data_IF_519346794035
#
_entry.id   IF_519346794035
#
_cell.length_a   1.000
_cell.length_b   1.000
_cell.length_c   1.000
_cell.angle_alpha   90.00
_cell.angle_beta   90.00
_cell.angle_gamma   90.00
#
_symmetry.space_group_name_H-M   'P 1'
#
loop_
_entity.id
_entity.type
_entity.pdbx_description
1 polymer ?
#
# COMPACT_ATOMS: atom_id res chain seq x y z
N UNK A 1 0.52 -8.22 16.97
CA UNK A 1 0.98 -9.22 15.76
C UNK A 1 0.38 -10.79 16.18
N UNK A 2 1.22 -11.50 17.35
CA UNK A 2 1.43 -12.73 17.78
C UNK A 2 -0.89 -13.20 17.66
N UNK A 3 -1.52 -12.34 18.15
CA UNK A 3 -2.96 -12.26 18.13
C UNK A 3 -3.42 -12.51 16.53
N UNK A 4 -2.90 -11.26 15.90
CA UNK A 4 -3.34 -11.01 14.69
C UNK A 4 -3.37 -12.32 13.10
N UNK A 5 -2.19 -13.10 13.76
CA UNK A 5 -2.03 -14.41 13.09
C UNK A 5 -2.11 -15.89 13.79
N UNK A 6 -3.19 -15.41 15.22
CA UNK A 6 -3.10 -16.84 15.99
C UNK A 6 -4.51 -17.72 14.98
N UNK A 7 -4.27 -19.17 15.30
CA UNK A 7 -5.33 -20.12 14.75
C UNK A 7 -7.03 -19.64 15.66
N UNK A 8 -6.74 -19.25 16.20
CA UNK A 8 -7.93 -18.91 16.96
C UNK A 8 -9.09 -17.77 16.23
N UNK A 9 -7.92 -16.65 15.93
CA UNK A 9 -8.70 -15.52 15.07
C UNK A 9 -8.84 -16.46 13.84
N UNK A 10 -7.77 -16.80 12.67
CA UNK A 10 -8.27 -18.13 11.93
C UNK A 10 -9.75 -18.14 11.30
N UNK A 11 -9.72 -19.36 12.98
CA UNK A 11 -11.05 -19.77 12.51
C UNK A 11 -12.50 -19.11 12.79
N UNK A 12 -12.05 -17.89 13.60
CA UNK A 12 -13.18 -16.79 13.88
C UNK A 12 -13.59 -15.88 12.26
N UNK A 13 -12.87 -15.61 11.98
CA UNK A 13 -12.68 -14.53 10.51
C UNK A 13 -12.91 -15.68 9.07
N UNK A 14 -12.53 -16.91 9.28
CA UNK A 14 -12.57 -17.40 7.82
C UNK A 14 -11.57 -17.35 6.87
N UNK A 15 -11.75 -17.53 5.77
CA UNK A 15 -10.96 -17.36 4.93
C UNK A 15 -11.24 -16.05 4.10
N UNK A 16 -10.50 -15.06 3.78
CA UNK A 16 -10.66 -13.89 2.57
C UNK A 16 -9.81 -14.30 1.29
N UNK A 17 -10.10 -13.45 0.60
CA UNK A 17 -9.10 -13.34 -0.52
C UNK A 17 -9.04 -11.76 -1.08
N UNK A 18 -7.63 -11.55 -0.52
CA UNK A 18 -7.44 -9.96 -1.06
C UNK A 18 -7.49 -9.66 -2.38
N UNK A 19 -7.84 -8.83 -3.02
CA UNK A 19 -7.52 -8.34 -4.32
C UNK A 19 -6.59 -6.43 -4.53
N UNK A 20 -5.94 -7.02 -5.24
CA UNK A 20 -5.28 -5.72 -5.70
C UNK A 20 -4.58 -5.24 -6.95
N UNK A 21 -4.66 -4.40 -7.91
CA UNK A 21 -3.62 -3.94 -9.07
C UNK A 21 -2.07 -3.26 -8.09
N UNK A 22 -1.41 -3.42 -8.79
CA UNK A 22 0.10 -2.84 -8.48
C UNK A 22 1.10 -3.02 -9.68
N UNK A 23 1.78 -2.37 -9.62
CA UNK A 23 2.82 -2.34 -10.23
C UNK A 23 4.55 -2.62 -9.96
N UNK A 24 3.88 -2.99 -8.26
CA UNK A 24 5.49 -3.86 -7.38
C UNK A 24 5.21 -3.56 -6.12
N UNK A 25 5.81 -2.71 -5.36
CA UNK A 25 5.41 -2.48 -3.77
C UNK A 25 4.23 -2.50 -2.79
N UNK A 26 2.84 -1.89 -3.50
CA UNK A 26 1.56 -2.34 -3.07
C UNK A 26 1.59 -3.68 -2.68
N UNK A 27 1.12 -4.36 -3.94
CA UNK A 27 0.77 -5.68 -4.23
C UNK A 27 1.89 -6.73 -3.54
N UNK A 28 2.89 -6.19 -3.79
CA UNK A 28 4.24 -7.16 -2.59
C UNK A 28 3.61 -6.99 -1.12
N UNK A 29 3.32 -5.92 -0.40
CA UNK A 29 2.89 -5.48 0.93
C UNK A 29 1.64 -6.75 1.15
N UNK A 30 0.63 -6.35 0.48
CA UNK A 30 -0.81 -7.42 0.26
C UNK A 30 -0.32 -8.56 0.20
N UNK A 31 0.37 -9.49 -0.94
CA UNK A 31 0.69 -10.65 -0.90
C UNK A 31 1.19 -10.93 0.63
N UNK A 32 2.35 -10.55 1.34
CA UNK A 32 3.39 -10.43 2.35
C UNK A 32 1.85 -10.97 3.55
N UNK A 33 1.28 -9.53 3.80
CA UNK A 33 -0.23 -9.48 4.80
C UNK A 33 -0.93 -10.55 4.69
N UNK A 34 -1.36 -11.11 3.63
CA UNK A 34 -2.34 -11.57 3.46
C UNK A 34 -1.56 -13.51 3.63
N UNK A 35 -0.50 -13.72 3.43
CA UNK A 35 0.25 -14.98 3.93
C UNK A 35 0.70 -14.90 5.18
N UNK A 36 0.86 -14.08 6.16
CA UNK A 36 0.79 -13.87 7.13
C UNK A 36 -0.45 -14.00 8.23
N UNK A 37 -1.56 -13.08 7.57
CA UNK A 37 -3.01 -13.63 8.34
C UNK A 37 -3.38 -14.77 7.91
N UNK A 38 -2.60 -15.95 7.09
CA UNK A 38 -3.73 -17.21 6.76
C UNK A 38 -4.09 -16.55 5.73
N UNK A 39 -4.51 -15.50 4.90
CA UNK A 39 -5.34 -15.22 4.00
C UNK A 39 -5.00 -15.48 2.33
N UNK A 40 -5.81 -15.23 1.55
CA UNK A 40 -5.18 -15.61 -0.22
C UNK A 40 -5.01 -14.41 -0.62
N UNK A 41 -4.13 -13.89 -1.74
CA UNK A 41 -3.75 -12.80 -2.26
C UNK A 41 -4.31 -13.27 -3.64
N UNK A 42 -4.67 -11.99 -4.71
CA UNK A 42 -4.71 -12.06 -5.72
C UNK A 42 -3.99 -10.82 -6.43
N UNK A 43 -3.16 -10.63 -7.48
CA UNK A 43 -2.55 -9.25 -7.40
C UNK A 43 -2.42 -9.48 -9.10
N UNK A 44 -3.06 -8.33 -10.01
CA UNK A 44 -2.73 -7.95 -11.18
C UNK A 44 -2.07 -6.97 -11.36
N UNK A 45 -0.95 -7.37 -12.35
CA UNK A 45 0.17 -6.03 -13.02
C UNK A 45 -0.32 -5.64 -14.47
N UNK A 46 -0.10 -4.33 -14.57
CA UNK A 46 -0.36 -3.88 -15.76
C UNK A 46 0.86 -3.92 -16.56
N UNK A 47 0.31 -4.29 -17.67
CA UNK A 47 1.24 -4.33 -19.26
C UNK A 47 2.87 -3.57 -18.74
N UNK A 48 3.82 -3.83 -19.08
CA UNK A 48 4.90 -3.09 -19.01
C UNK A 48 5.78 -3.49 -17.34
N UNK A 49 5.13 -4.11 -16.25
CA UNK A 49 5.32 -4.74 -15.51
C UNK A 49 6.93 -5.79 -15.33
N UNK A 50 7.61 -5.54 -14.40
CA UNK A 50 9.03 -6.45 -14.83
C UNK A 50 8.70 -8.30 -13.95
N UNK A 51 9.45 -9.00 -14.98
CA UNK A 51 9.20 -10.34 -14.04
C UNK A 51 9.73 -10.19 -12.98
N UNK A 52 10.83 -9.29 -12.69
CA UNK A 52 11.10 -9.41 -11.26
C UNK A 52 10.90 -8.86 -10.03
N UNK A 53 9.67 -8.13 -10.65
CA UNK A 53 8.69 -7.33 -9.72
C UNK A 53 7.76 -8.58 -9.15
N UNK A 54 7.20 -9.08 -10.56
CA UNK A 54 5.98 -10.26 -10.27
C UNK A 54 6.61 -11.32 -9.50
N UNK A 55 8.08 -11.86 -9.90
CA UNK A 55 8.43 -13.00 -8.95
C UNK A 55 8.68 -12.33 -7.68
N UNK A 56 8.48 -11.24 -7.39
CA UNK A 56 8.83 -10.92 -5.45
C UNK A 56 7.54 -11.11 -5.42
N UNK A 57 6.40 -10.65 -5.80
CA UNK A 57 4.94 -10.79 -5.57
C UNK A 57 4.35 -12.21 -5.46
N UNK A 58 4.76 -12.99 -6.64
CA UNK A 58 4.88 -14.76 -5.58
C UNK A 58 5.56 -15.48 -4.99
N UNK A 59 6.44 -15.15 -4.67
CA UNK A 59 7.17 -15.61 -3.71
C UNK A 59 6.58 -15.21 -2.28
N UNK A 60 6.14 -14.47 -2.02
CA UNK A 60 4.91 -13.85 -0.63
C UNK A 60 3.62 -14.57 -0.87
N UNK A 61 3.56 -15.88 -1.52
CA UNK A 61 2.68 -16.38 -1.83
C UNK A 61 1.18 -16.47 -2.10
N UNK A 62 1.43 -15.53 -2.90
CA UNK A 62 -0.28 -14.99 -3.93
C UNK A 62 0.23 -15.65 -5.38
N UNK A 63 -1.20 -15.49 -5.56
CA UNK A 63 -1.36 -15.94 -7.42
C UNK A 63 -1.55 -14.52 -7.74
N UNK A 64 -0.46 -13.91 -8.46
CA UNK A 64 -0.32 -12.50 -9.42
C UNK A 64 -0.01 -13.21 -11.18
N UNK A 65 -0.16 -11.87 -11.92
CA UNK A 65 0.00 -12.50 -12.99
C UNK A 65 0.12 -11.11 -14.37
N UNK A 66 0.99 -10.65 -14.60
CA UNK A 66 1.03 -9.22 -15.37
C UNK A 66 -0.11 -9.51 -17.16
N UNK A 67 -0.85 -8.44 -16.84
CA UNK A 67 -2.36 -8.19 -17.86
C UNK A 67 -1.76 -7.39 -18.88
N UNK A 68 -2.55 -7.92 -19.86
CA UNK A 68 -1.93 -6.43 -21.01
C UNK A 68 -2.45 -5.59 -21.22
N UNK A 69 -3.63 -5.18 -19.87
CA UNK A 69 -3.98 -4.20 -19.83
C UNK A 69 -3.14 -3.18 -19.03
N UNK A 70 -3.89 -1.70 -19.19
CA UNK A 70 -2.93 -0.54 -18.15
C UNK A 70 -3.50 -0.53 -17.05
N UNK A 71 -2.71 -0.26 -15.68
CA UNK A 71 -2.80 -0.13 -14.61
C UNK A 71 -4.39 0.46 -13.94
N UNK A 72 -5.37 1.58 -14.57
CA UNK A 72 -6.25 1.36 -14.50
C UNK A 72 -7.70 0.59 -14.41
N UNK A 73 -7.15 -0.19 -16.17
CA UNK A 73 -8.13 -1.45 -16.35
C UNK A 73 -7.77 -2.62 -15.30
N UNK A 74 -6.43 -2.91 -14.69
CA UNK A 74 -6.12 -3.39 -14.17
C UNK A 74 -6.84 -3.20 -12.30
N UNK A 75 -6.81 -2.29 -12.10
CA UNK A 75 -7.46 -1.66 -10.87
C UNK A 75 -9.11 -2.19 -11.09
N UNK A 76 -10.16 -1.81 -12.14
CA UNK A 76 -11.19 -2.13 -12.31
C UNK A 76 -11.65 -3.99 -12.41
N UNK A 77 -10.47 -4.20 -13.00
CA UNK A 77 -10.68 -6.16 -12.91
C UNK A 77 -10.37 -6.68 -11.87
N UNK A 78 -9.49 -6.14 -10.46
CA UNK A 78 -9.43 -6.87 -9.06
C UNK A 78 -10.44 -6.45 -8.85
N UNK A 79 -11.21 -5.12 -8.48
CA UNK A 79 -11.93 -4.72 -7.89
C UNK A 79 -13.53 -5.85 -8.67
N UNK A 80 -13.63 -5.99 -9.65
CA UNK A 80 -14.96 -6.82 -10.01
C UNK A 80 -14.54 -8.15 -9.73
N UNK A 81 -13.55 -8.73 -9.72
CA UNK A 81 -12.94 -10.40 -9.04
C UNK A 81 -13.18 -10.33 -7.59
N UNK A 82 -13.18 -9.13 -6.73
CA UNK A 82 -13.18 -9.21 -5.38
C UNK A 82 -14.84 -9.05 -5.18
N UNK A 83 -16.00 -8.48 -5.40
CA UNK A 83 -17.07 -8.92 -5.91
C UNK A 83 -17.51 -10.00 -6.20
N UNK A 84 -17.19 -10.77 -7.24
CA UNK A 84 -17.65 -11.83 -7.41
C UNK A 84 -17.20 -13.54 -6.55
N UNK A 85 -16.15 -12.84 -5.92
CA UNK A 85 -15.67 -13.80 -5.22
C UNK A 85 -16.24 -14.00 -3.39
N UNK A 86 -16.34 -14.84 -3.18
CA UNK A 86 -16.98 -14.84 -1.51
C UNK A 86 -16.14 -14.58 -0.87
N UNK A 87 -16.33 -13.92 0.50
CA UNK A 87 -15.60 -13.17 1.10
C UNK A 87 -13.94 -12.58 0.47
N UNK A 88 -14.14 -12.35 -0.99
CA UNK A 88 -13.48 -11.27 -1.65
C UNK A 88 -13.31 -9.81 -1.35
N UNK A 89 -12.05 -9.42 -0.59
CA UNK A 89 -11.82 -8.01 -0.64
C UNK A 89 -10.86 -6.92 -1.34
N UNK A 90 -11.29 -6.18 -2.13
CA UNK A 90 -10.50 -5.27 -2.69
C UNK A 90 -9.32 -4.17 -1.92
N UNK A 91 -7.96 -4.36 -1.82
CA UNK A 91 -7.14 -4.03 -0.80
C UNK A 91 -6.36 -3.09 -1.84
N UNK A 92 -6.86 -1.77 -2.26
CA UNK A 92 -6.09 -0.91 -3.31
C UNK A 92 -5.65 0.52 -2.33
N UNK A 93 -4.71 1.11 -2.33
CA UNK A 93 -4.19 2.66 -1.99
C UNK A 93 -4.69 3.53 -2.43
N UNK A 94 -5.55 3.54 -3.67
CA UNK A 94 -6.50 4.49 -4.36
C UNK A 94 -7.79 4.35 -3.94
N UNK A 95 -8.23 6.00 -3.50
CA UNK A 95 -9.51 5.98 -3.10
C UNK A 95 -10.42 6.00 -4.45
N UNK A 96 -11.92 5.71 -4.54
CA UNK A 96 -12.62 6.32 -5.37
C UNK A 96 -13.89 6.38 -4.55
N UNK A 97 -14.74 7.40 -5.27
CA UNK A 97 -16.29 7.41 -4.02
C UNK A 97 -16.79 5.95 -3.97
N UNK A 98 -16.66 5.76 -2.82
CA UNK A 98 -17.48 4.82 -1.68
C UNK A 98 -16.20 3.63 -1.80
N UNK A 99 -15.38 3.99 -1.95
CA UNK A 99 -14.17 2.82 -1.28
C UNK A 99 -13.04 4.01 -0.88
N UNK A 100 -13.14 4.82 0.57
CA UNK A 100 -12.54 5.74 0.97
C UNK A 100 -11.69 4.68 2.30
N UNK A 101 -12.07 4.16 2.63
CA UNK A 101 -12.04 3.67 4.39
C UNK A 101 -10.99 2.63 4.18
N UNK A 102 -10.40 1.72 3.30
CA UNK A 102 -9.42 0.87 3.51
C UNK A 102 -7.97 1.68 2.90
N UNK A 103 -8.34 2.54 1.65
CA UNK A 103 -7.38 3.27 1.46
C UNK A 103 -6.97 4.38 2.98
N UNK A 104 -7.50 4.22 3.50
CA UNK A 104 -7.39 5.96 4.31
C UNK A 104 -6.90 4.97 5.31
N UNK A 105 -6.94 3.55 5.85
CA UNK A 105 -6.27 2.91 6.73
C UNK A 105 -4.61 2.32 6.42
N UNK A 106 -4.64 1.95 4.87
CA UNK A 106 -3.11 1.92 4.15
C UNK A 106 -2.54 3.38 4.45
N UNK A 107 -3.28 4.64 4.83
CA UNK A 107 -2.22 5.57 4.57
C UNK A 107 -2.14 5.66 6.05
N UNK A 108 -2.59 5.64 6.78
CA UNK A 108 -2.52 5.19 8.54
C UNK A 108 -0.91 4.10 8.70
N UNK A 109 -1.34 2.98 7.81
CA UNK A 109 0.11 2.13 7.91
C UNK A 109 1.60 3.09 7.73
N UNK A 110 1.29 3.68 6.44
CA UNK A 110 2.37 4.23 5.86
C UNK A 110 2.72 5.25 6.97
N UNK A 111 1.91 5.70 8.17
CA UNK A 111 2.93 6.04 9.33
C UNK A 111 3.83 5.74 10.16
N UNK A 112 3.37 4.59 10.16
CA UNK A 112 5.03 3.46 10.64
C UNK A 112 6.09 3.93 10.52
N UNK A 113 6.55 3.82 9.01
CA UNK A 113 7.30 4.44 8.22
C UNK A 113 7.92 5.62 8.78
N UNK A 114 6.89 6.28 8.69
CA UNK A 114 7.33 7.72 9.13
C UNK A 114 7.34 8.15 10.53
N UNK A 115 7.14 7.66 11.37
CA UNK A 115 8.00 7.68 13.05
C UNK A 115 8.59 7.37 13.01
N UNK A 116 9.12 6.13 12.65
CA UNK A 116 10.58 5.19 12.52
C UNK A 116 11.76 6.00 11.81
N UNK A 117 11.23 6.90 11.14
CA UNK A 117 12.26 8.24 10.02
C UNK A 117 12.47 9.27 11.16
N UNK A 118 11.07 9.56 11.99
CA UNK A 118 11.43 10.46 12.46
C UNK A 118 12.06 10.32 14.07
N UNK A 119 11.71 9.22 14.63
CA UNK A 119 12.67 8.77 15.59
C UNK A 119 14.32 8.47 15.12
N UNK A 120 14.79 8.22 14.06
CA UNK A 120 16.06 8.22 13.93
C UNK A 120 16.75 9.47 13.96
N UNK A 121 15.71 10.62 13.37
CA UNK A 121 16.52 11.42 13.44
C UNK A 121 16.50 12.12 14.67
N UNK A 122 15.84 12.03 15.52
CA UNK A 122 15.66 12.49 16.99
C UNK A 122 17.49 12.10 17.32
N UNK A 123 17.51 10.61 17.50
CA UNK A 123 18.71 9.48 17.62
C UNK A 123 20.17 10.61 17.28
N UNK A 124 19.82 10.84 15.89
CA UNK A 124 21.20 11.56 14.95
C UNK A 124 21.34 13.07 15.67
N UNK A 125 20.44 13.36 15.67
CA UNK A 125 20.62 14.81 17.02
C UNK A 125 19.45 15.87 15.93
N UNK A 126 18.88 15.10 15.26
CA UNK A 126 18.49 15.98 14.20
C UNK A 126 16.86 16.47 15.02
N UNK A 127 16.22 17.63 15.79
CA UNK A 127 15.28 17.86 16.52
C UNK A 127 13.84 18.10 15.18
N UNK A 128 14.33 18.09 14.07
CA UNK A 128 12.98 18.13 13.18
C UNK A 128 13.81 18.57 11.75
N UNK A 129 13.29 18.03 10.81
CA UNK A 129 13.72 17.88 9.44
C UNK A 129 12.95 19.44 9.21
N UNK A 130 13.93 20.12 7.81
CA UNK A 130 12.84 21.33 7.65
C UNK A 130 12.39 20.98 6.09
N UNK A 131 12.87 19.70 5.59
CA UNK A 131 12.26 19.46 4.34
C UNK A 131 12.30 17.79 3.99
N UNK A 132 10.90 17.41 3.79
CA UNK A 132 11.03 16.01 3.17
C UNK A 132 10.87 15.83 1.61
N UNK A 133 11.48 14.81 1.32
CA UNK A 133 11.16 14.48 0.03
C UNK A 133 10.55 13.29 -0.18
N UNK A 134 9.70 13.27 -1.03
CA UNK A 134 8.92 11.75 -0.65
C UNK A 134 8.20 11.99 -2.59
N UNK A 135 8.76 10.70 -2.91
CA UNK A 135 8.04 10.06 -4.11
C UNK A 135 6.57 9.71 -4.24
N UNK A 136 5.65 10.26 -5.52
CA UNK A 136 4.29 9.80 -5.26
C UNK A 136 4.26 9.01 -6.38
N UNK A 137 3.40 8.34 -6.80
CA UNK A 137 2.80 7.78 -7.56
C UNK A 137 1.01 7.88 -7.99
N UNK A 138 0.21 7.24 -6.71
CA UNK A 138 -1.46 7.61 -6.22
C UNK A 138 -1.68 8.39 -5.46
N UNK A 139 -0.64 9.08 -4.76
CA UNK A 139 -0.72 10.16 -3.90
C UNK A 139 -0.49 9.84 -1.84
N UNK A 140 -0.98 8.85 -2.24
CA UNK A 140 -1.59 8.15 -0.54
C UNK A 140 -0.33 8.48 0.14
N UNK A 141 0.89 7.77 -0.44
CA UNK A 141 2.10 7.25 0.15
C UNK A 141 2.34 8.73 0.95
N UNK A 142 2.58 10.17 -0.02
CA UNK A 142 2.87 11.12 0.06
C UNK A 142 2.10 11.82 1.19
N UNK A 143 1.02 12.25 0.92
CA UNK A 143 -0.33 12.62 1.54
C UNK A 143 -0.29 11.92 2.85
N UNK A 144 0.36 10.53 3.30
CA UNK A 144 0.34 9.74 4.72
C UNK A 144 1.88 10.35 5.36
N UNK A 145 2.42 10.61 4.48
CA UNK A 145 3.97 11.55 4.95
C UNK A 145 3.68 12.80 5.56
N UNK A 146 2.87 13.28 4.65
CA UNK A 146 2.77 14.53 4.89
C UNK A 146 2.12 14.83 6.21
N UNK A 147 0.80 14.30 5.94
CA UNK A 147 -0.31 14.15 7.23
C UNK A 147 0.65 13.81 8.77
N UNK A 148 1.46 12.88 8.97
CA UNK A 148 2.52 12.14 9.72
C UNK A 148 3.23 13.88 10.10
N UNK A 149 4.04 14.31 9.61
CA UNK A 149 4.64 15.39 9.73
C UNK A 149 3.83 16.44 10.19
N UNK A 150 2.92 17.09 9.70
CA UNK A 150 1.89 18.25 9.79
C UNK A 150 1.32 18.30 11.44
N UNK A 151 1.20 17.10 11.79
CA UNK A 151 0.33 16.64 13.00
C UNK A 151 1.55 16.59 14.06
N UNK A 152 3.04 15.78 13.66
CA UNK A 152 4.02 15.84 14.64
C UNK A 152 4.65 17.01 15.14
N UNK A 153 4.49 18.12 14.06
CA UNK A 153 5.21 19.34 14.32
C UNK A 153 4.19 20.30 13.70
N UNK A 154 2.81 20.76 14.19
CA UNK A 154 2.25 21.75 14.03
C UNK A 154 2.34 23.11 13.77
N UNK A 155 3.54 23.78 14.81
CA UNK A 155 3.33 25.17 14.78
C UNK A 155 4.73 25.09 13.62
N UNK A 156 5.42 24.54 13.22
CA UNK A 156 6.43 24.65 11.95
C UNK A 156 6.68 23.16 11.42
N UNK A 157 5.93 22.85 10.23
CA UNK A 157 6.30 21.54 9.62
C UNK A 157 7.11 21.48 8.82
N UNK A 158 7.64 20.51 8.26
CA UNK A 158 8.78 20.69 7.37
C UNK A 158 8.06 20.80 5.91
N UNK A 159 8.71 21.35 5.40
CA UNK A 159 8.34 21.68 3.86
C UNK A 159 8.47 20.10 3.02
N UNK A 160 6.98 19.78 2.83
CA UNK A 160 7.02 18.26 1.76
C UNK A 160 7.13 18.76 0.51
N UNK A 161 8.27 18.17 -0.74
CA UNK A 161 8.61 18.21 -1.36
C UNK A 161 8.10 16.98 -3.00
N UNK A 162 7.21 16.95 -3.14
CA UNK A 162 6.94 15.55 -4.15
C UNK A 162 8.07 15.12 -5.00
N UNK A 163 8.61 14.25 -5.65
CA UNK A 163 9.67 14.05 -6.47
C UNK A 163 8.67 13.23 -7.71
N UNK A 164 8.41 13.57 -8.73
CA UNK A 164 8.02 12.51 -9.69
C UNK A 164 8.59 12.37 -10.80
N UNK A 165 8.11 11.11 -12.08
CA UNK A 165 9.22 11.21 -13.33
C UNK A 165 8.45 11.94 -14.04
N UNK A 166 8.80 13.10 -15.07
CA UNK A 166 8.35 13.80 -15.74
C UNK A 166 7.22 13.40 -16.56
N UNK A 167 7.89 11.98 -17.29
CA UNK A 167 6.70 11.35 -17.83
C UNK A 167 5.68 10.41 -17.16
N UNK A 168 4.96 10.77 -15.89
CA UNK A 168 4.74 9.42 -14.85
C UNK A 168 4.24 10.93 -13.48
N UNK A 169 4.01 11.94 -13.75
CA UNK A 169 3.66 13.45 -12.84
C UNK A 169 2.32 13.01 -12.83
N UNK A 170 1.43 12.90 -11.53
CA UNK A 170 0.01 12.33 -11.18
C UNK A 170 -0.41 13.57 -10.06
N UNK A 171 0.43 14.73 -9.39
CA UNK A 171 0.22 15.39 -8.48
C UNK A 171 0.61 16.91 -9.20
#
# INVERSE_FOLDING_TARGET
YNVLTSDELRKEFGQATFFTATDGNHGRGVAWAANKLGQKAVVLMPKGSTQTRLNNILKEGAKATIEEENYDECVRMANAMAEKTENGVMVQDTAWDGYEEIPAWIMQGYGTMANEADDQLHEAGCERPTHVFIQAGVGSLAGAVQGFFANRYPENPPKVVVVEAAPAACL
#
